data_IF_320527293648
#
_entry.id   IF_320527293648
#
_cell.length_a   1.000
_cell.length_b   1.000
_cell.length_c   1.000
_cell.angle_alpha   90.00
_cell.angle_beta   90.00
_cell.angle_gamma   90.00
#
_symmetry.space_group_name_H-M   'P 1'
#
loop_
_entity.id
_entity.type
_entity.pdbx_description
1 polymer ?
#
# COMPACT_ATOMS: atom_id res chain seq x y z
N UNK A 1 -17.06 50.66 -4.28
CA UNK A 1 -17.78 49.62 -4.45
C UNK A 1 -16.59 48.58 -5.50
N UNK A 2 -16.61 49.41 -7.08
CA UNK A 2 -16.38 48.54 -7.96
C UNK A 2 -14.84 47.96 -8.06
N UNK A 3 -13.69 48.92 -7.15
CA UNK A 3 -12.43 48.36 -6.67
C UNK A 3 -12.51 47.28 -5.89
N UNK A 4 -13.19 46.94 -5.14
CA UNK A 4 -13.42 45.74 -4.05
C UNK A 4 -14.17 44.65 -5.08
N UNK A 5 -14.89 44.65 -6.08
CA UNK A 5 -15.39 43.71 -6.81
C UNK A 5 -14.48 43.26 -7.57
N UNK A 6 -13.61 44.31 -7.99
CA UNK A 6 -12.58 44.15 -8.75
C UNK A 6 -11.47 43.07 -8.31
N UNK A 7 -11.09 43.75 -6.91
CA UNK A 7 -9.85 42.67 -6.27
C UNK A 7 -10.73 40.97 -5.47
N UNK A 8 -11.70 41.48 -5.50
CA UNK A 8 -12.79 39.77 -5.27
C UNK A 8 -12.63 39.01 -6.34
N UNK A 9 -12.43 39.30 -8.06
CA UNK A 9 -12.58 38.90 -8.98
C UNK A 9 -11.33 38.58 -8.95
N UNK A 10 -10.57 39.28 -9.23
CA UNK A 10 -9.09 38.93 -9.44
C UNK A 10 -8.75 37.90 -8.12
N UNK A 11 -9.12 37.78 -6.80
CA UNK A 11 -8.36 36.72 -5.92
C UNK A 11 -9.39 35.59 -6.05
N UNK A 12 -10.51 35.61 -6.75
CA UNK A 12 -11.18 34.27 -6.90
C UNK A 12 -10.55 33.64 -8.73
N UNK A 13 -10.21 34.24 -9.07
CA UNK A 13 -10.26 33.93 -10.75
C UNK A 13 -8.16 33.26 -10.07
N UNK A 14 -7.46 33.84 -9.42
CA UNK A 14 -6.17 33.11 -8.97
C UNK A 14 -6.27 32.10 -8.07
N UNK A 15 -7.26 32.12 -7.41
CA UNK A 15 -7.48 30.82 -6.22
C UNK A 15 -7.73 29.93 -7.13
N UNK A 16 -8.59 30.20 -8.27
CA UNK A 16 -8.94 28.63 -8.95
C UNK A 16 -8.53 28.23 -9.94
N UNK A 17 -7.09 29.65 -10.67
CA UNK A 17 -5.88 28.60 -11.66
C UNK A 17 -5.02 27.95 -10.59
N UNK A 18 -4.86 28.43 -9.70
CA UNK A 18 -3.76 27.36 -8.71
C UNK A 18 -4.34 26.40 -8.22
N UNK A 19 -6.03 26.65 -7.92
CA UNK A 19 -6.25 25.25 -7.60
C UNK A 19 -6.25 24.14 -8.42
N UNK A 20 -6.98 24.86 -9.69
CA UNK A 20 -6.77 23.63 -11.16
C UNK A 20 -5.34 23.03 -11.29
N UNK A 21 -4.49 23.95 -11.32
CA UNK A 21 -2.77 23.46 -11.34
C UNK A 21 -2.55 22.53 -10.73
N UNK A 22 -2.79 22.32 -8.81
CA UNK A 22 -2.80 21.55 -8.12
C UNK A 22 -3.37 20.17 -8.60
N UNK A 23 -4.76 20.48 -8.50
CA UNK A 23 -5.69 19.53 -9.03
C UNK A 23 -5.21 18.58 -10.25
N UNK A 24 -4.55 18.78 -11.62
CA UNK A 24 -4.09 18.78 -12.73
C UNK A 24 -2.95 17.66 -11.60
N UNK A 25 -2.01 18.38 -11.10
CA UNK A 25 -0.54 17.91 -10.49
C UNK A 25 -1.09 16.49 -9.28
N UNK A 26 -1.99 16.49 -8.63
CA UNK A 26 -2.46 15.53 -7.71
C UNK A 26 -2.97 14.78 -9.28
N UNK A 27 -3.63 14.83 -9.77
CA UNK A 27 -4.11 13.70 -10.78
C UNK A 27 -2.92 12.91 -11.54
N UNK A 28 -2.14 13.50 -11.93
CA UNK A 28 -0.70 13.22 -12.91
C UNK A 28 0.02 12.57 -11.70
N UNK A 29 -0.19 12.63 -10.22
CA UNK A 29 1.16 11.89 -9.31
C UNK A 29 0.16 10.95 -9.05
N UNK A 30 -0.84 10.93 -9.07
CA UNK A 30 -1.66 9.66 -7.96
C UNK A 30 -1.29 8.27 -8.31
N UNK A 31 -1.33 7.28 -7.33
CA UNK A 31 -1.11 6.11 -7.75
C UNK A 31 -1.89 5.54 -8.54
N UNK A 32 -1.86 4.63 -9.13
CA UNK A 32 -2.50 4.32 -10.46
C UNK A 32 -3.53 3.00 -9.92
N UNK A 33 -4.48 2.41 -9.99
CA UNK A 33 -5.11 1.43 -9.55
C UNK A 33 -4.51 0.50 -10.63
N UNK A 34 -4.19 -0.69 -10.53
CA UNK A 34 -4.24 -1.77 -11.20
C UNK A 34 -5.56 -2.60 -12.06
N UNK A 35 -5.57 -2.84 -12.94
CA UNK A 35 -6.60 -3.87 -13.19
C UNK A 35 -6.25 -5.26 -12.93
N UNK A 36 -5.54 -5.42 -12.88
CA UNK A 36 -4.71 -6.68 -12.40
C UNK A 36 -3.52 -6.68 -11.63
N UNK A 37 -3.24 -7.50 -10.54
CA UNK A 37 -1.86 -7.77 -10.46
C UNK A 37 -1.42 -9.06 -10.52
N UNK A 38 -0.30 -9.79 -11.07
CA UNK A 38 -0.06 -11.13 -11.31
C UNK A 38 1.45 -11.20 -10.87
N UNK A 39 1.69 -12.41 -11.19
CA UNK A 39 2.94 -12.43 -10.81
C UNK A 39 4.00 -12.36 -12.50
N UNK A 40 5.43 -13.26 -12.52
CA UNK A 40 6.01 -13.37 -13.00
C UNK A 40 5.57 -14.64 -14.02
N UNK A 41 5.13 -15.86 -13.14
CA UNK A 41 4.85 -16.97 -14.33
C UNK A 41 3.05 -16.43 -14.26
N UNK A 42 2.40 -15.85 -14.62
CA UNK A 42 1.25 -15.09 -15.03
C UNK A 42 -0.25 -15.43 -13.96
N UNK A 43 0.27 -15.63 -12.69
CA UNK A 43 -1.38 -16.30 -11.60
C UNK A 43 -1.45 -14.69 -11.82
N UNK A 44 -2.85 -15.00 -11.50
CA UNK A 44 -3.48 -13.76 -11.12
C UNK A 44 -3.56 -13.91 -9.54
N UNK A 45 -3.02 -12.89 -8.82
CA UNK A 45 -3.18 -12.37 -7.68
C UNK A 45 -4.58 -11.42 -6.65
N UNK A 46 -4.13 -10.19 -7.83
CA UNK A 46 -5.23 -9.66 -7.66
C UNK A 46 -6.40 -9.54 -9.04
N UNK A 47 -7.58 -9.62 -9.37
CA UNK A 47 -8.54 -9.41 -10.59
C UNK A 47 -8.72 -7.95 -9.96
N UNK A 48 -9.53 -7.63 -11.84
CA UNK A 48 -10.17 -6.33 -12.02
C UNK A 48 -11.65 -5.77 -10.50
N UNK A 49 -10.94 -4.59 -10.38
CA UNK A 49 -12.22 -3.92 -9.45
C UNK A 49 -12.11 -5.05 -7.99
N UNK A 50 -10.95 -5.83 -7.43
CA UNK A 50 -10.77 -5.94 -6.23
C UNK A 50 -10.46 -4.98 -5.32
N UNK A 51 -9.20 -4.09 -6.05
CA UNK A 51 -8.77 -3.42 -5.22
C UNK A 51 -10.11 -1.90 -4.48
N UNK A 52 -11.08 -1.63 -5.86
CA UNK A 52 -12.15 -0.50 -5.37
C UNK A 52 -12.89 -1.17 -4.45
N UNK A 53 -13.62 -2.34 -4.61
CA UNK A 53 -14.36 -3.35 -3.72
C UNK A 53 -13.86 -3.17 -2.56
N UNK A 54 -12.46 -3.76 -2.53
CA UNK A 54 -12.01 -3.64 -0.80
C UNK A 54 -11.96 -2.14 -0.10
N UNK A 55 -11.70 -1.27 -1.07
CA UNK A 55 -11.61 0.20 -0.51
C UNK A 55 -13.12 -0.10 0.21
N UNK A 56 -14.11 -0.01 -0.41
CA UNK A 56 -15.67 -0.12 -0.16
C UNK A 56 -15.99 -0.77 1.41
N UNK A 57 -15.03 -1.99 1.38
CA UNK A 57 -15.17 -2.62 2.48
C UNK A 57 -14.60 -2.25 3.62
N UNK A 58 -13.13 -1.78 3.45
CA UNK A 58 -12.52 -0.54 4.89
C UNK A 58 -13.65 0.50 4.93
N UNK A 59 -14.29 1.09 4.14
CA UNK A 59 -14.70 2.27 4.19
C UNK A 59 -16.49 1.82 5.11
N UNK A 60 -16.99 1.01 4.97
CA UNK A 60 -18.34 0.08 5.87
C UNK A 60 -17.88 -0.36 7.02
N UNK A 61 -16.30 -0.54 7.31
CA UNK A 61 -16.14 -1.02 8.46
C UNK A 61 -15.92 0.40 9.58
N UNK A 62 -16.03 0.97 8.75
CA UNK A 62 -15.23 3.12 9.97
C UNK A 62 -14.08 3.50 8.87
N UNK A 63 -13.89 2.91 7.67
CA UNK A 63 -12.39 3.81 7.24
C UNK A 63 -11.74 4.27 8.25
N UNK A 64 -10.94 5.34 8.14
CA UNK A 64 -9.95 6.11 9.18
C UNK A 64 -10.52 5.61 10.59
N UNK A 65 -11.74 5.44 11.19
CA UNK A 65 -12.05 5.40 12.41
C UNK A 65 -11.40 3.64 12.93
N UNK A 66 -10.97 3.01 12.15
CA UNK A 66 -10.95 1.60 12.81
C UNK A 66 -9.22 0.77 11.82
N UNK A 67 -8.80 2.29 11.59
CA UNK A 67 -7.28 1.69 10.89
C UNK A 67 -7.28 2.86 9.88
N UNK A 68 -5.80 3.21 9.87
CA UNK A 68 -5.64 4.56 8.82
C UNK A 68 -4.59 3.68 7.49
N UNK A 69 -5.02 4.40 6.14
CA UNK A 69 -3.92 4.61 5.27
C UNK A 69 -3.24 5.88 4.85
N UNK A 70 -2.11 5.16 4.38
CA UNK A 70 -0.83 6.35 4.19
C UNK A 70 -0.53 7.29 5.24
N UNK A 71 -0.69 6.64 6.33
CA UNK A 71 -0.01 7.08 8.07
C UNK A 71 -0.94 8.49 7.90
N UNK A 72 -2.22 8.82 7.52
CA UNK A 72 -3.03 9.78 8.85
C UNK A 72 -3.67 9.38 9.89
N UNK A 73 -3.16 8.30 10.50
CA UNK A 73 -3.83 7.90 11.86
C UNK A 73 -4.92 7.46 12.05
N UNK A 74 -5.11 6.90 13.32
CA UNK A 74 -6.44 6.24 13.40
C UNK A 74 -6.55 6.43 15.15
N UNK A 75 -7.29 5.78 15.85
CA UNK A 75 -7.50 5.94 17.51
C UNK A 75 -7.31 4.81 18.05
N UNK A 76 -7.26 3.46 17.67
CA UNK A 76 -6.90 2.12 18.09
C UNK A 76 -6.34 1.32 17.34
N UNK A 77 -6.86 1.01 15.98
CA UNK A 77 -6.19 -0.05 15.13
C UNK A 77 -4.98 0.57 14.36
N UNK A 78 -3.92 0.17 13.53
CA UNK A 78 -2.78 0.54 12.66
C UNK A 78 -3.59 0.71 11.70
N UNK A 79 -2.24 1.79 11.48
CA UNK A 79 -2.37 1.89 9.62
C UNK A 79 -1.89 0.85 9.08
N UNK A 80 -3.41 0.30 8.21
CA UNK A 80 -3.01 -0.29 7.55
C UNK A 80 -2.20 -1.21 6.35
N UNK A 81 -1.67 0.30 5.85
CA UNK A 81 -0.80 0.07 5.42
C UNK A 81 0.63 0.10 5.33
N UNK A 82 1.14 0.74 6.70
CA UNK A 82 2.66 0.43 7.38
C UNK A 82 2.39 -0.99 7.93
N UNK A 83 0.90 -1.61 8.73
CA UNK A 83 1.29 -3.24 8.93
C UNK A 83 1.52 -4.01 7.84
N UNK A 84 1.07 -3.73 6.50
CA UNK A 84 1.03 -4.59 5.58
C UNK A 84 2.28 -4.97 5.01
N UNK A 85 2.43 -3.52 4.91
CA UNK A 85 4.37 -3.39 4.24
C UNK A 85 4.92 -3.88 4.97
N UNK A 86 5.19 -3.54 6.26
CA UNK A 86 6.14 -4.75 7.50
C UNK A 86 5.89 -6.19 7.49
N UNK A 87 4.83 -6.39 7.28
CA UNK A 87 4.47 -7.96 7.73
C UNK A 87 5.05 -8.41 5.98
N UNK A 88 4.57 -8.16 4.52
CA UNK A 88 5.40 -8.09 3.41
C UNK A 88 6.65 -8.34 3.35
N UNK A 89 7.97 -7.27 4.02
CA UNK A 89 8.68 -7.23 3.93
C UNK A 89 9.49 -8.13 4.97
N UNK A 90 8.73 -8.57 6.17
CA UNK A 90 9.24 -10.39 7.14
C UNK A 90 9.08 -11.19 6.35
N UNK A 91 7.80 -11.26 6.05
CA UNK A 91 7.78 -12.30 5.29
C UNK A 91 8.47 -12.84 4.33
N UNK A 92 9.19 -12.21 3.49
CA UNK A 92 9.50 -12.17 2.28
C UNK A 92 11.40 -12.58 2.44
N UNK A 93 11.76 -11.54 4.06
CA UNK A 93 13.19 -11.94 4.27
C UNK A 93 13.12 -13.03 4.80
N UNK A 94 12.40 -13.46 5.48
CA UNK A 94 12.48 -14.86 6.38
C UNK A 94 11.98 -15.67 5.58
N UNK A 95 11.42 -15.85 4.32
CA UNK A 95 11.72 -16.90 3.06
C UNK A 95 12.80 -17.42 2.72
N UNK A 96 13.43 -16.04 2.38
CA UNK A 96 14.96 -15.85 1.76
C UNK A 96 15.87 -16.34 2.46
N UNK A 97 15.54 -15.43 3.74
CA UNK A 97 16.62 -16.52 4.92
C UNK A 97 16.36 -17.36 5.33
N UNK A 98 15.73 -18.59 5.43
CA UNK A 98 15.38 -19.86 5.39
C UNK A 98 15.66 -20.75 4.41
N UNK A 99 15.65 -20.01 2.92
CA UNK A 99 15.98 -20.94 2.00
C UNK A 99 17.42 -20.66 1.45
N UNK A 100 17.94 -19.86 1.66
CA UNK A 100 19.40 -19.62 1.49
C UNK A 100 20.19 -19.80 3.02
N UNK A 101 19.93 -19.95 4.17
CA UNK A 101 20.89 -19.93 4.80
C UNK A 101 20.29 -20.82 6.28
N UNK A 102 19.00 -21.31 6.01
CA UNK A 102 18.70 -22.27 7.28
C UNK A 102 18.68 -21.77 8.08
N UNK A 103 17.97 -20.24 8.39
CA UNK A 103 17.80 -19.60 9.64
C UNK A 103 16.60 -18.61 9.58
N UNK A 104 15.92 -17.93 10.03
CA UNK A 104 15.00 -16.57 10.02
C UNK A 104 15.80 -15.85 10.39
N UNK A 105 15.64 -14.87 9.17
CA UNK A 105 16.16 -13.39 9.07
C UNK A 105 16.59 -12.89 9.99
N UNK A 106 16.24 -12.31 11.16
CA UNK A 106 16.71 -12.01 12.32
C UNK A 106 17.94 -12.20 13.08
N UNK A 107 18.37 -14.16 13.06
CA UNK A 107 19.10 -14.80 13.37
C UNK A 107 20.41 -14.78 12.24
N UNK A 108 20.38 -13.83 11.39
CA UNK A 108 21.76 -13.69 10.18
C UNK A 108 22.35 -12.52 11.04
N UNK A 109 23.54 -12.66 10.02
CA UNK A 109 24.69 -11.94 10.69
C UNK A 109 24.83 -10.33 9.98
N UNK A 110 24.82 -9.51 10.50
CA UNK A 110 24.77 -7.88 9.33
C UNK A 110 25.08 -8.09 8.12
N UNK A 111 25.72 -8.98 7.60
CA UNK A 111 25.84 -8.69 6.38
C UNK A 111 25.10 -9.28 5.41
N UNK A 112 24.35 -10.81 5.78
CA UNK A 112 23.49 -11.49 5.21
C UNK A 112 22.54 -10.86 5.23
N UNK A 113 21.71 -9.77 6.08
CA UNK A 113 21.03 -8.97 6.84
C UNK A 113 20.66 -7.84 5.19
N UNK A 114 22.25 -7.33 5.40
CA UNK A 114 22.14 -6.01 4.79
C UNK A 114 22.34 -6.55 3.20
N UNK A 115 22.37 -8.13 2.64
CA UNK A 115 22.63 -8.47 1.36
C UNK A 115 20.17 -8.59 1.25
N UNK A 116 20.17 -9.33 1.73
CA UNK A 116 18.65 -9.60 1.84
C UNK A 116 18.00 -8.84 1.74
N UNK A 117 18.24 -6.89 2.93
CA UNK A 117 17.54 -6.25 2.30
C UNK A 117 17.77 -5.49 1.42
N UNK A 118 19.01 -5.36 0.81
CA UNK A 118 19.66 -4.75 -0.70
C UNK A 118 18.42 -5.33 -1.69
N UNK A 119 18.40 -6.85 -1.49
CA UNK A 119 17.69 -7.39 -2.19
C UNK A 119 15.66 -6.95 -2.52
N UNK A 120 15.57 -6.81 -1.07
CA UNK A 120 14.01 -6.81 -0.82
C UNK A 120 13.91 -5.05 -1.49
N UNK A 121 14.48 -4.54 -1.03
CA UNK A 121 14.53 -2.79 -1.63
C UNK A 121 14.21 -3.07 -3.17
N UNK A 122 15.36 -3.72 -3.68
CA UNK A 122 15.26 -3.89 -5.09
C UNK A 122 13.71 -4.60 -5.64
N UNK A 123 13.28 -5.37 -5.04
CA UNK A 123 12.05 -5.59 -5.48
C UNK A 123 10.94 -5.37 -5.19
N UNK A 124 10.85 -5.08 -4.07
CA UNK A 124 9.53 -3.85 -3.78
C UNK A 124 9.48 -2.21 -4.60
N UNK A 125 10.75 -1.98 -4.97
CA UNK A 125 10.34 -0.23 -5.13
C UNK A 125 10.80 -0.10 -6.32
N UNK A 126 10.60 -1.04 -7.14
CA UNK A 126 10.88 -0.93 -9.13
C UNK A 126 9.45 -0.95 -9.23
N UNK A 127 9.38 -0.09 -10.00
CA UNK A 127 7.76 -0.17 -10.57
C UNK A 127 7.47 -1.11 -11.88
N UNK A 128 6.75 -1.66 -11.75
CA UNK A 128 6.46 -2.48 -12.65
C UNK A 128 4.70 -2.61 -13.73
N UNK A 129 4.44 -1.52 -13.28
CA UNK A 129 2.79 -0.78 -13.56
C UNK A 129 3.09 -0.84 -15.03
N UNK A 130 2.44 -1.69 -15.95
CA UNK A 130 2.26 -1.52 -16.99
C UNK A 130 0.75 -0.50 -17.44
N UNK A 131 1.15 0.91 -17.70
CA UNK A 131 0.22 1.81 -18.30
C UNK A 131 -0.81 0.91 -19.31
N UNK A 132 0.29 0.66 -20.61
CA UNK A 132 -0.84 -0.18 -21.83
C UNK A 132 -1.88 -0.98 -21.14
N UNK A 133 -1.32 -1.73 -20.28
CA UNK A 133 -2.61 -3.13 -20.06
C UNK A 133 -3.00 -3.11 -18.48
N UNK A 134 -2.24 -1.97 -17.74
CA UNK A 134 -3.10 -1.40 -16.20
C UNK A 134 -2.62 -2.58 -15.79
N UNK A 135 -1.31 -3.76 -15.86
CA UNK A 135 -0.85 -4.86 -14.90
C UNK A 135 -0.01 -4.16 -13.89
N UNK A 136 0.27 -4.69 -12.86
CA UNK A 136 1.40 -4.44 -12.35
C UNK A 136 1.91 -6.00 -12.06
N UNK A 137 3.36 -6.36 -12.38
CA UNK A 137 3.62 -7.80 -12.11
C UNK A 137 5.05 -7.68 -11.33
N UNK A 138 4.62 -8.78 -10.11
CA UNK A 138 5.44 -9.17 -9.10
C UNK A 138 5.94 -10.59 -9.18
N UNK A 139 7.02 -10.29 -8.19
CA UNK A 139 7.96 -11.71 -7.97
C UNK A 139 6.63 -12.34 -7.43
N UNK A 140 6.99 -14.28 -7.58
CA UNK A 140 6.05 -15.17 -6.77
C UNK A 140 6.43 -14.90 -5.43
N UNK A 141 7.18 -14.55 -4.60
CA UNK A 141 7.35 -14.20 -3.19
C UNK A 141 6.31 -13.35 -2.77
N UNK A 142 6.23 -12.52 -3.64
CA UNK A 142 5.52 -11.73 -3.09
C UNK A 142 3.92 -11.70 -2.79
N UNK A 143 3.39 -12.61 -3.54
CA UNK A 143 2.20 -13.34 -3.91
C UNK A 143 2.23 -14.37 -2.84
N UNK A 144 2.94 -15.33 -2.22
CA UNK A 144 3.30 -15.98 -0.82
C UNK A 144 2.61 -14.93 0.32
N UNK A 145 3.23 -13.74 0.15
CA UNK A 145 3.55 -12.76 1.24
C UNK A 145 1.65 -12.36 1.30
N UNK A 146 1.14 -12.37 -0.32
CA UNK A 146 0.19 -11.91 0.04
C UNK A 146 -0.94 -12.73 0.55
N UNK A 147 -0.84 -13.89 0.42
CA UNK A 147 -1.93 -15.01 0.97
C UNK A 147 -1.17 -15.36 2.20
N UNK A 148 -0.27 -15.16 3.11
CA UNK A 148 0.04 -15.19 4.01
C UNK A 148 -0.49 -13.83 4.79
N UNK A 149 -0.73 -12.27 4.55
CA UNK A 149 -1.10 -11.15 4.71
C UNK A 149 -2.84 -11.62 4.79
N UNK A 150 -3.57 -12.18 3.43
CA UNK A 150 -4.57 -12.87 3.39
C UNK A 150 -5.38 -13.73 5.09
N UNK A 151 -4.41 -13.88 5.07
CA UNK A 151 -4.48 -15.18 6.31
C UNK A 151 -5.00 -14.42 7.37
N UNK A 152 -3.61 -13.37 7.71
CA UNK A 152 -3.95 -12.98 8.97
C UNK A 152 -5.01 -11.82 9.20
N UNK A 153 -4.93 -10.74 8.19
CA UNK A 153 -6.28 -10.07 8.07
C UNK A 153 -8.23 -10.90 8.11
N UNK A 154 -7.53 -12.11 7.24
CA UNK A 154 -9.06 -12.71 7.61
C UNK A 154 -9.08 -13.25 9.38
N UNK A 155 -8.62 -13.84 9.70
CA UNK A 155 -8.46 -13.78 11.33
C UNK A 155 -8.85 -12.49 12.48
N UNK A 156 -8.45 -11.69 12.01
CA UNK A 156 -8.15 -10.14 12.37
C UNK A 156 -9.68 -9.44 12.35
N UNK A 157 -10.65 -9.83 11.26
CA UNK A 157 -11.49 -9.35 10.88
C UNK A 157 -12.76 -10.59 11.12
N UNK A 158 -12.49 -11.56 11.32
CA UNK A 158 -13.70 -12.67 11.24
C UNK A 158 -13.57 -12.89 12.69
N UNK A 159 -12.21 -13.22 13.57
CA UNK A 159 -12.30 -13.39 14.80
C UNK A 159 -12.53 -12.48 15.89
N UNK A 160 -12.26 -11.13 15.06
CA UNK A 160 -11.91 -9.45 15.96
C UNK A 160 -10.75 -9.40 16.67
N UNK A 161 -10.44 -8.40 16.96
CA UNK A 161 -9.38 -7.99 17.75
C UNK A 161 -9.74 -6.80 18.75
N UNK A 162 -9.84 -7.23 20.12
CA UNK A 162 -10.17 -6.24 21.14
C UNK A 162 -9.24 -5.05 21.03
N UNK A 163 -7.78 -5.34 20.82
CA UNK A 163 -6.64 -4.42 20.83
C UNK A 163 -6.50 -3.30 19.76
N UNK A 164 -7.46 -3.60 18.82
CA UNK A 164 -7.96 -2.71 17.15
C UNK A 164 -9.19 -2.21 17.73
N UNK A 165 -10.07 -2.34 18.73
CA UNK A 165 -11.57 -2.23 18.47
C UNK A 165 -12.22 -2.82 17.39
N UNK A 166 -11.82 -3.94 16.59
CA UNK A 166 -12.56 -4.80 15.84
C UNK A 166 -13.25 -5.98 16.50
N UNK A 167 -14.70 -5.82 16.29
CA UNK A 167 -15.36 -7.15 16.60
C UNK A 167 -15.21 -8.18 15.91
N UNK A 168 -15.50 -9.52 16.79
CA UNK A 168 -15.91 -10.56 16.22
C UNK A 168 -16.82 -10.31 14.81
N UNK A 169 -17.00 -11.04 13.92
CA UNK A 169 -17.30 -11.26 12.84
C UNK A 169 -17.69 -9.93 11.82
N UNK A 170 -16.60 -8.38 12.21
CA UNK A 170 -16.43 -8.09 11.39
C UNK A 170 -16.98 -7.93 9.73
N UNK A 171 -16.38 -9.04 9.49
CA UNK A 171 -16.06 -9.04 8.08
C UNK A 171 -15.67 -10.85 7.79
N UNK A 172 -16.53 -11.46 7.96
CA UNK A 172 -16.66 -12.83 7.10
C UNK A 172 -16.98 -13.60 5.77
N UNK A 173 -17.41 -12.98 5.59
CA UNK A 173 -17.46 -13.40 4.06
C UNK A 173 -16.01 -13.46 3.09
N UNK A 174 -15.13 -14.52 2.93
CA UNK A 174 -14.17 -14.70 2.29
C UNK A 174 -14.00 -14.19 0.99
N UNK A 175 -14.44 -13.28 0.20
CA UNK A 175 -13.98 -12.67 -0.69
C UNK A 175 -14.28 -11.42 -0.62
N UNK A 176 -15.29 -10.65 0.11
CA UNK A 176 -14.31 -9.60 1.41
C UNK A 176 -13.76 -9.33 1.94
N UNK A 177 -12.91 -10.10 2.11
CA UNK A 177 -11.58 -10.31 3.05
C UNK A 177 -10.68 -10.24 1.91
N UNK A 178 -10.77 -11.20 0.99
CA UNK A 178 -9.79 -11.34 -0.11
C UNK A 178 -10.16 -9.96 -1.11
N UNK A 179 -10.81 -9.56 -1.02
CA UNK A 179 -10.92 -8.02 -1.58
C UNK A 179 -10.63 -6.71 -0.37
N UNK A 180 -10.80 -6.62 0.91
CA UNK A 180 -9.99 -5.81 1.72
C UNK A 180 -8.60 -6.32 1.72
N UNK A 181 -8.25 -7.02 1.62
CA UNK A 181 -6.25 -7.54 1.47
C UNK A 181 -5.90 -7.15 0.39
N UNK A 182 -6.92 -6.97 -1.05
CA UNK A 182 -6.20 -6.62 -1.94
C UNK A 182 -6.04 -4.82 -1.76
N UNK A 183 -7.04 -4.02 -1.48
CA UNK A 183 -6.71 -2.68 -1.05
C UNK A 183 -5.65 -2.17 -0.24
N UNK A 184 -5.26 -3.64 0.99
CA UNK A 184 -4.00 -3.07 1.76
C UNK A 184 -3.11 -3.59 1.45
N UNK A 185 -2.82 -4.30 0.05
CA UNK A 185 -1.75 -4.81 -0.87
C UNK A 185 -1.50 -3.85 -1.50
N UNK A 186 -2.45 -3.22 -2.80
CA UNK A 186 -2.31 -2.05 -3.03
C UNK A 186 -1.96 -0.64 -2.35
N UNK A 187 -2.28 0.24 -1.19
CA UNK A 187 -1.53 1.01 -0.79
C UNK A 187 -0.59 0.99 -0.31
N UNK A 188 0.21 -0.55 -0.03
CA UNK A 188 1.49 -1.05 0.93
C UNK A 188 2.01 -0.34 -0.76
N UNK A 189 2.09 -1.12 -2.14
CA UNK A 189 2.66 -0.77 -2.86
C UNK A 189 2.77 0.66 -3.54
N UNK A 190 1.72 1.15 -3.31
CA UNK A 190 1.90 2.83 -3.58
C UNK A 190 2.83 3.08 -2.46
N UNK A 191 2.99 2.51 -1.60
CA UNK A 191 4.11 3.19 -0.56
C UNK A 191 5.35 2.68 -0.61
N UNK A 192 5.80 1.83 -1.27
CA UNK A 192 6.59 1.35 -1.84
C UNK A 192 7.27 1.20 -2.98
N UNK A 193 6.99 1.35 -4.12
CA UNK A 193 7.43 1.43 -5.50
C UNK A 193 7.20 2.81 -5.74
N UNK A 194 8.93 3.49 -5.92
CA UNK A 194 8.77 4.01 -6.92
C UNK A 194 7.86 5.08 -7.80
N UNK A 195 7.78 6.13 -8.36
CA UNK A 195 7.02 6.94 -9.33
C UNK A 195 8.29 6.49 -10.51
N UNK A 196 7.81 6.61 -11.90
CA UNK A 196 8.72 6.46 -13.29
C UNK A 196 9.62 7.42 -12.70
N UNK A 197 11.08 7.29 -12.94
CA UNK A 197 11.84 8.15 -12.95
C UNK A 197 12.31 9.33 -11.77
N UNK A 198 11.58 8.21 -10.57
CA UNK A 198 11.57 9.00 -9.66
C UNK A 198 12.34 7.94 -8.59
N UNK A 199 12.60 8.63 -7.30
CA UNK A 199 13.53 8.04 -6.35
C UNK A 199 12.31 8.18 -5.20
N UNK A 200 11.42 8.63 -5.47
CA UNK A 200 10.38 8.68 -4.52
C UNK A 200 9.42 7.65 -4.86
N UNK A 201 8.64 7.50 -4.18
CA UNK A 201 7.36 6.45 -3.86
C UNK A 201 5.86 7.95 -4.17
N UNK A 202 4.87 6.89 -4.97
CA UNK A 202 3.92 7.69 -4.99
C UNK A 202 2.99 7.94 -3.50
N UNK A 203 3.34 8.03 -2.41
CA UNK A 203 2.94 8.84 -1.18
C UNK A 203 4.52 9.50 -0.85
N UNK A 204 5.41 9.46 -1.41
CA UNK A 204 6.84 10.55 -0.87
C UNK A 204 6.96 9.79 0.23
N UNK A 205 7.32 8.56 -0.39
CA UNK A 205 8.00 7.52 0.76
C UNK A 205 7.48 7.53 2.12
N UNK A 206 6.12 7.73 2.27
CA UNK A 206 5.20 7.28 3.56
C UNK A 206 4.22 6.69 3.60
N UNK A 207 4.23 5.06 4.83
CA UNK A 207 4.80 5.58 5.75
C UNK A 207 6.02 4.82 4.98
N UNK A 208 6.96 5.25 6.07
CA UNK A 208 8.47 4.56 6.22
C UNK A 208 8.48 3.09 6.95
N UNK A 209 9.09 2.07 5.98
CA UNK A 209 9.42 0.68 6.57
C UNK A 209 10.95 0.65 5.94
N UNK A 210 11.80 0.85 7.34
CA UNK A 210 12.63 0.47 7.04
C UNK A 210 13.26 -0.26 6.08
N UNK A 211 13.45 -1.70 6.29
CA UNK A 211 13.45 -2.79 5.77
C UNK A 211 13.03 -2.70 4.07
N UNK A 212 12.61 -1.97 3.56
CA UNK A 212 12.22 -1.56 2.40
C UNK A 212 13.01 -0.53 1.87
N UNK A 213 13.24 0.47 2.91
CA UNK A 213 14.54 1.77 2.31
C UNK A 213 13.71 2.66 1.84
N UNK A 214 12.08 2.96 1.96
CA UNK A 214 11.56 3.82 1.54
C UNK A 214 11.63 5.00 2.24
N UNK A 215 12.75 5.76 2.50
CA UNK A 215 12.87 6.81 3.56
C UNK A 215 12.54 8.18 3.21
N UNK A 216 11.69 8.92 4.04
CA UNK A 216 11.07 10.06 3.39
C UNK A 216 12.19 10.88 3.30
N UNK A 217 11.83 11.87 2.28
CA UNK A 217 12.75 13.13 1.82
C UNK A 217 12.72 14.28 2.34
#
# INVERSE_FOLDING_TARGET
MKRLWIAFTLVMVLSFLVLGWIGTRIHQEMPPIPSRVVTTDGTVVVAEGDIGAGQNVWQALGGMEVGSIWGHGSYVAPDWTADWLHREAVFILDRWATAEFGAEYAKLDGERQAQLQGRLAKVMRTNTYDPATGTVTIAPVRAEAFQANLKHYSDVFANGKAEYAIPKGAVTDPDRLKKLSAFFFWTAWAASTNRPNEGATFTNNWPYEPLVGNRPT
#
